data_IF_778637638130
#
_entry.id   IF_778637638130
#
_cell.length_a   1.000
_cell.length_b   1.000
_cell.length_c   1.000
_cell.angle_alpha   90.00
_cell.angle_beta   90.00
_cell.angle_gamma   90.00
#
_symmetry.space_group_name_H-M   'P 1'
#
loop_
_entity.id
_entity.type
_entity.pdbx_description
1 polymer ?
#
# COMPACT_ATOMS: atom_id res chain seq x y z
N UNK A 1 29.68 30.93 13.10
CA UNK A 1 30.73 30.55 13.90
C UNK A 1 30.10 28.96 13.72
N UNK A 2 30.79 28.01 13.73
CA UNK A 2 31.36 26.68 13.27
C UNK A 2 31.33 26.21 14.88
N UNK A 3 30.26 26.00 15.39
CA UNK A 3 30.68 24.99 16.66
C UNK A 3 30.09 23.74 16.33
N UNK A 4 30.99 22.66 16.61
CA UNK A 4 30.47 21.21 15.46
C UNK A 4 29.90 20.81 14.40
N UNK A 5 30.42 21.49 13.03
CA UNK A 5 29.97 21.33 12.12
C UNK A 5 28.86 21.01 11.77
N UNK A 6 27.95 21.69 12.78
CA UNK A 6 26.66 22.34 12.07
C UNK A 6 26.76 23.60 11.31
N UNK A 7 25.94 23.53 10.15
CA UNK A 7 25.90 24.62 9.06
C UNK A 7 24.68 25.24 9.10
N UNK A 8 24.56 26.74 8.88
CA UNK A 8 23.55 27.30 9.58
C UNK A 8 23.44 28.51 7.41
N UNK A 9 22.32 28.43 7.14
CA UNK A 9 21.91 29.03 5.59
C UNK A 9 20.93 29.72 5.79
N UNK A 10 20.71 31.27 6.33
CA UNK A 10 19.16 31.82 6.22
C UNK A 10 19.49 33.00 7.08
N UNK A 11 18.44 33.48 7.72
CA UNK A 11 18.04 34.50 8.22
C UNK A 11 18.87 34.66 9.89
N UNK A 12 19.44 35.66 10.03
CA UNK A 12 20.07 35.76 11.95
C UNK A 12 19.47 36.66 12.14
N UNK A 13 19.21 37.27 13.64
CA UNK A 13 18.74 38.42 14.44
C UNK A 13 19.50 38.20 15.87
N UNK A 14 20.36 39.49 16.15
CA UNK A 14 21.35 39.09 17.44
C UNK A 14 21.76 37.98 17.40
N UNK A 15 22.44 37.52 16.63
CA UNK A 15 23.18 36.23 16.27
C UNK A 15 22.43 35.21 16.85
N UNK A 16 21.16 35.41 16.38
CA UNK A 16 20.56 33.89 16.43
C UNK A 16 19.34 33.41 15.51
N UNK A 17 19.60 32.24 14.87
CA UNK A 17 18.45 31.86 14.11
C UNK A 17 17.30 31.70 14.16
N UNK A 18 17.03 33.03 13.18
CA UNK A 18 15.41 33.73 12.69
C UNK A 18 15.04 33.64 11.53
N UNK A 19 13.62 33.41 11.25
CA UNK A 19 12.87 33.45 10.11
C UNK A 19 12.93 32.04 9.18
N UNK A 20 13.36 32.10 7.90
CA UNK A 20 13.45 31.12 7.11
C UNK A 20 15.12 30.72 7.15
N UNK A 21 15.00 29.47 7.19
CA UNK A 21 16.69 29.16 7.28
C UNK A 21 16.49 27.37 6.62
N UNK A 22 18.08 27.36 6.04
CA UNK A 22 18.70 25.92 6.25
C UNK A 22 19.76 25.71 7.63
N UNK A 23 19.33 24.24 8.09
CA UNK A 23 20.16 23.90 9.22
C UNK A 23 20.63 22.75 9.08
N UNK A 24 21.77 22.72 8.45
CA UNK A 24 22.32 21.23 7.91
C UNK A 24 23.22 20.82 9.58
N UNK A 25 22.56 19.52 10.40
CA UNK A 25 23.42 19.04 11.32
C UNK A 25 24.84 18.45 10.76
N UNK A 26 26.06 17.85 11.66
CA UNK A 26 26.92 17.60 11.84
C UNK A 26 26.75 16.01 11.01
N UNK A 27 26.07 15.45 11.37
CA UNK A 27 25.43 13.75 11.00
C UNK A 27 25.18 13.74 9.25
N UNK A 28 25.09 15.21 8.42
CA UNK A 28 24.66 15.42 7.49
C UNK A 28 23.14 15.60 7.17
N UNK A 29 22.65 15.14 8.02
CA UNK A 29 20.71 15.82 7.94
C UNK A 29 20.55 16.90 7.59
N UNK A 30 19.69 17.57 7.38
CA UNK A 30 19.83 18.86 7.02
C UNK A 30 18.02 19.62 7.02
N UNK A 31 17.87 20.34 8.27
CA UNK A 31 16.30 20.95 8.20
C UNK A 31 16.35 22.28 7.60
N UNK A 32 14.59 22.62 6.72
CA UNK A 32 14.80 23.65 5.84
C UNK A 32 13.41 24.15 6.45
N UNK A 33 12.85 25.08 7.13
CA UNK A 33 12.27 25.75 7.73
C UNK A 33 12.07 27.23 8.54
N UNK A 34 11.12 27.35 9.02
CA UNK A 34 11.09 28.41 9.93
C UNK A 34 12.14 28.47 11.02
N UNK A 35 12.68 29.32 11.70
CA UNK A 35 13.34 28.88 13.40
C UNK A 35 12.90 30.30 13.69
N UNK A 36 13.07 30.08 15.39
CA UNK A 36 12.58 31.54 16.17
C UNK A 36 13.92 30.98 17.65
N UNK A 37 14.53 31.76 17.59
CA UNK A 37 15.25 32.34 18.93
C UNK A 37 16.29 30.68 18.86
N UNK A 38 16.86 30.53 17.34
CA UNK A 38 17.90 29.16 17.41
C UNK A 38 17.15 27.93 17.28
N UNK A 39 16.19 27.91 17.56
CA UNK A 39 15.38 26.56 17.30
C UNK A 39 13.72 26.06 16.38
N UNK A 40 13.56 25.28 15.70
CA UNK A 40 13.36 25.29 14.76
C UNK A 40 11.37 25.49 15.11
N UNK A 41 11.29 26.50 14.37
CA UNK A 41 10.01 26.76 14.20
C UNK A 41 8.47 26.90 13.31
N UNK A 42 7.70 26.81 13.31
CA UNK A 42 6.46 26.77 12.62
C UNK A 42 7.03 25.78 11.22
N UNK A 43 6.25 25.93 9.87
CA UNK A 43 6.60 24.64 8.92
C UNK A 43 8.13 24.35 8.49
N UNK A 44 8.31 23.23 8.82
CA UNK A 44 9.43 22.97 8.15
C UNK A 44 9.93 21.43 7.85
N UNK A 45 10.79 21.18 7.25
CA UNK A 45 11.03 19.67 6.83
C UNK A 45 12.50 19.50 6.79
N UNK A 46 12.60 18.40 8.12
CA UNK A 46 13.97 17.76 8.39
C UNK A 46 14.47 16.46 7.33
N UNK A 47 15.21 17.16 6.49
CA UNK A 47 15.99 15.75 5.53
C UNK A 47 17.03 14.86 6.05
N UNK A 48 16.46 13.50 6.14
CA UNK A 48 17.57 12.81 6.49
C UNK A 48 18.47 11.84 5.63
N UNK A 49 19.22 11.24 6.06
CA UNK A 49 20.24 10.44 5.45
C UNK A 49 20.55 9.72 4.25
N UNK A 50 19.42 8.96 4.96
CA UNK A 50 18.51 8.10 3.98
C UNK A 50 17.30 8.69 3.13
N UNK A 51 17.48 9.43 3.34
CA UNK A 51 16.69 10.20 1.50
C UNK A 51 15.13 10.51 1.93
N UNK A 52 14.84 10.03 3.59
CA UNK A 52 13.69 10.61 3.44
C UNK A 52 13.58 11.71 4.59
N UNK A 53 12.07 12.17 4.35
CA UNK A 53 11.76 13.77 4.88
C UNK A 53 10.82 13.39 5.87
N UNK A 54 10.69 14.49 7.00
CA UNK A 54 10.06 14.19 7.72
C UNK A 54 9.48 15.98 7.94
N UNK A 55 8.09 16.19 7.41
CA UNK A 55 7.49 17.42 7.18
C UNK A 55 6.62 17.48 8.74
N UNK A 56 7.20 18.65 9.44
CA UNK A 56 6.38 18.77 10.91
C UNK A 56 5.86 20.59 10.38
N UNK A 57 4.56 20.35 11.79
CA UNK A 57 4.89 21.85 12.47
C UNK A 57 5.82 21.71 13.76
N UNK A 58 6.48 22.83 13.95
CA UNK A 58 7.24 22.41 15.05
C UNK A 58 6.94 23.92 15.85
N UNK A 59 7.32 23.62 17.37
CA UNK A 59 7.03 25.07 18.09
C UNK A 59 8.18 24.04 19.17
N UNK A 60 9.34 25.52 19.76
CA UNK A 60 10.28 25.21 19.98
C UNK A 60 11.24 23.62 20.10
N UNK A 61 11.73 23.68 19.22
CA UNK A 61 12.12 22.44 18.50
C UNK A 61 11.48 21.42 18.42
N UNK A 62 10.24 21.49 19.26
CA UNK A 62 9.40 20.14 18.99
C UNK A 62 8.10 20.10 17.57
N UNK A 63 8.36 18.67 17.15
CA UNK A 63 7.59 18.42 16.22
C UNK A 63 6.04 17.87 16.31
N UNK A 64 5.60 18.63 15.84
CA UNK A 64 3.96 18.53 15.78
C UNK A 64 3.41 18.26 14.65
N UNK A 65 2.45 17.44 14.38
CA UNK A 65 1.47 16.96 13.28
C UNK A 65 2.58 16.57 12.46
N UNK A 66 3.76 15.39 12.61
CA UNK A 66 4.94 14.74 11.79
C UNK A 66 4.26 14.02 10.77
N UNK A 67 4.35 14.24 9.24
CA UNK A 67 4.43 13.26 8.43
C UNK A 67 5.84 12.91 7.56
N UNK A 68 6.34 11.52 8.04
CA UNK A 68 7.26 11.13 7.28
C UNK A 68 7.16 10.78 5.76
N UNK A 69 7.79 11.17 5.01
CA UNK A 69 7.95 10.85 3.45
C UNK A 69 9.14 10.42 3.21
N UNK A 70 9.02 8.96 2.89
CA UNK A 70 10.45 7.79 2.18
C UNK A 70 10.68 8.39 0.86
N UNK A 71 11.76 7.39 0.63
CA UNK A 71 12.71 7.83 -0.91
C UNK A 71 11.57 8.04 -2.01
N UNK A 72 10.89 6.37 -1.98
CA UNK A 72 9.93 6.17 -2.61
C UNK A 72 8.78 7.17 -2.78
N UNK A 73 8.13 7.85 -2.12
CA UNK A 73 7.13 8.87 -2.20
C UNK A 73 6.16 8.80 -1.05
N UNK A 74 6.22 7.62 -0.38
CA UNK A 74 5.20 7.29 0.64
C UNK A 74 5.62 8.26 1.80
N UNK A 75 4.26 8.23 2.21
CA UNK A 75 3.75 9.13 3.30
C UNK A 75 3.37 8.36 4.89
N UNK A 76 3.67 8.66 5.79
CA UNK A 76 3.22 8.12 7.08
C UNK A 76 3.13 9.13 7.84
N UNK A 77 1.87 9.03 8.98
CA UNK A 77 1.48 9.92 9.83
C UNK A 77 1.27 9.19 10.97
N UNK A 78 1.39 9.65 12.22
CA UNK A 78 0.87 9.18 13.27
C UNK A 78 -0.11 8.23 13.31
N UNK A 79 -1.26 8.77 12.64
CA UNK A 79 -2.52 9.31 12.59
C UNK A 79 -2.84 8.02 11.20
N UNK A 80 -2.19 8.01 10.47
CA UNK A 80 -2.65 6.87 9.48
C UNK A 80 -3.10 5.79 9.19
N UNK A 81 -4.42 5.66 9.29
CA UNK A 81 -5.11 4.44 8.92
C UNK A 81 -3.93 3.94 7.17
N UNK A 82 -3.24 2.81 8.25
CA UNK A 82 -2.45 1.73 7.43
C UNK A 82 -3.51 0.43 6.37
N UNK A 83 -3.60 0.46 5.01
CA UNK A 83 -4.68 0.00 4.70
C UNK A 83 -5.84 0.59 4.34
N UNK A 84 -4.91 1.59 3.24
CA UNK A 84 -5.91 1.97 1.97
C UNK A 84 -5.31 0.79 1.37
N UNK A 85 -6.36 1.36 0.40
CA UNK A 85 -6.61 0.22 -1.20
C UNK A 85 -5.50 -0.19 -1.84
N UNK A 86 -4.17 -0.45 -1.35
CA UNK A 86 -3.04 -0.93 -1.61
C UNK A 86 -2.44 -2.00 -0.57
N UNK A 87 -3.35 -1.97 0.69
CA UNK A 87 -2.77 -3.12 1.37
C UNK A 87 -2.97 -4.62 0.98
N UNK A 88 -2.44 -5.55 0.23
CA UNK A 88 -2.57 -6.77 -0.45
C UNK A 88 -2.67 -7.75 0.93
N UNK A 89 -2.70 -7.42 2.09
CA UNK A 89 -2.68 -8.62 3.35
C UNK A 89 -3.92 -8.74 3.40
N UNK A 90 -3.88 -10.37 3.56
CA UNK A 90 -5.71 -10.79 4.06
C UNK A 90 -5.65 -10.73 5.14
N UNK A 91 -7.02 -10.63 5.67
CA UNK A 91 -7.32 -10.19 7.31
C UNK A 91 -6.76 -11.07 8.25
N UNK A 92 -6.29 -12.49 7.91
CA UNK A 92 -6.21 -13.46 8.21
C UNK A 92 -4.25 -12.99 8.80
N UNK A 93 -3.71 -12.53 7.49
CA UNK A 93 -2.81 -11.55 7.49
C UNK A 93 -1.94 -10.89 8.31
N UNK A 94 -3.26 -9.93 8.76
CA UNK A 94 -3.39 -8.88 9.71
C UNK A 94 -3.54 -9.59 11.27
N UNK A 95 -4.28 -10.61 11.20
CA UNK A 95 -4.56 -10.81 12.76
C UNK A 95 -3.73 -11.81 12.98
N UNK A 96 -2.68 -12.58 12.22
CA UNK A 96 -1.66 -13.75 12.89
C UNK A 96 -0.87 -14.00 12.30
N UNK A 97 0.13 -12.29 11.67
CA UNK A 97 0.85 -12.43 10.97
C UNK A 97 1.44 -12.63 9.84
N UNK A 98 2.19 -12.55 9.17
CA UNK A 98 3.25 -13.00 7.93
C UNK A 98 3.78 -14.34 8.09
N UNK A 99 3.49 -14.58 6.98
CA UNK A 99 3.61 -16.44 6.69
C UNK A 99 5.30 -16.12 6.31
N UNK A 100 6.46 -16.99 6.15
CA UNK A 100 7.48 -16.93 6.12
C UNK A 100 7.82 -17.23 4.50
N UNK A 101 8.56 -16.75 4.20
CA UNK A 101 9.48 -16.46 3.06
C UNK A 101 8.68 -17.67 1.87
N UNK A 102 8.22 -17.78 0.76
CA UNK A 102 8.24 -19.17 -0.04
C UNK A 102 7.28 -19.50 -0.06
N UNK A 103 5.66 -18.87 0.48
CA UNK A 103 4.51 -19.53 0.66
C UNK A 103 3.62 -18.09 0.63
N UNK A 104 2.94 -17.63 -0.81
CA UNK A 104 2.25 -16.78 -1.15
C UNK A 104 1.07 -17.10 -0.90
N UNK A 105 0.28 -16.32 0.56
CA UNK A 105 -1.27 -16.82 0.39
C UNK A 105 -2.15 -16.03 -1.14
N UNK A 106 -2.81 -16.87 -1.71
CA UNK A 106 -3.60 -16.46 -2.90
C UNK A 106 -4.68 -16.23 -2.13
N UNK A 107 -5.10 -16.83 -1.23
CA UNK A 107 -6.89 -16.95 -0.38
C UNK A 107 -6.80 -16.01 0.83
N UNK A 108 -8.09 -15.55 1.68
CA UNK A 108 -8.00 -15.53 2.80
C UNK A 108 -7.89 -16.82 4.04
N UNK A 109 -8.13 -17.93 3.47
CA UNK A 109 -8.08 -19.05 3.76
C UNK A 109 -6.82 -20.03 3.55
N UNK A 110 -6.20 -20.76 4.08
CA UNK A 110 -5.53 -21.95 3.36
C UNK A 110 -5.62 -23.07 4.67
N UNK A 111 -5.68 -23.77 4.17
CA UNK A 111 -5.77 -24.51 2.78
C UNK A 111 -7.35 -24.24 2.14
N UNK A 112 -7.24 -23.15 0.66
CA UNK A 112 -8.20 -23.33 -0.09
C UNK A 112 -8.95 -23.95 -0.01
N UNK A 113 -10.65 -23.94 0.41
CA UNK A 113 -12.13 -24.67 0.04
C UNK A 113 -11.65 -25.34 -1.11
N UNK A 114 -11.98 -26.64 -0.90
CA UNK A 114 -11.85 -27.27 -2.31
C UNK A 114 -13.82 -27.01 -2.90
N UNK A 115 -13.65 -26.55 -4.33
CA UNK A 115 -14.95 -26.00 -4.88
C UNK A 115 -15.31 -27.09 -5.32
N UNK A 116 -16.98 -28.05 -5.61
CA UNK A 116 -17.46 -29.12 -6.11
C UNK A 116 -17.25 -28.50 -7.48
N UNK A 117 -16.85 -29.70 -8.04
CA UNK A 117 -17.42 -29.50 -10.27
C UNK A 117 -17.99 -28.77 -10.10
N UNK A 118 -18.05 -27.74 -11.48
CA UNK A 118 -19.45 -27.29 -12.06
C UNK A 118 -19.66 -26.21 -11.04
N UNK A 119 -18.90 -25.72 -10.18
CA UNK A 119 -19.55 -24.83 -8.64
C UNK A 119 -18.37 -23.48 -8.47
N UNK A 120 -19.11 -22.36 -8.41
CA UNK A 120 -18.03 -21.54 -7.89
C UNK A 120 -18.31 -21.07 -6.37
N UNK A 121 -17.23 -20.35 -5.73
CA UNK A 121 -17.26 -20.07 -3.86
C UNK A 121 -17.57 -18.60 -4.24
N UNK A 122 -18.44 -18.15 -3.48
CA UNK A 122 -19.33 -17.11 -3.16
C UNK A 122 -19.33 -16.37 -1.79
N UNK A 123 -18.03 -17.18 -1.01
CA UNK A 123 -17.85 -16.82 0.18
C UNK A 123 -18.57 -16.79 1.49
N UNK A 124 -19.75 -17.21 1.26
CA UNK A 124 -20.25 -17.52 2.05
C UNK A 124 -21.09 -18.66 1.41
N UNK A 125 -21.01 -19.52 0.43
CA UNK A 125 -21.50 -20.68 -0.30
C UNK A 125 -20.74 -20.79 -1.59
N UNK A 126 -21.25 -22.48 -2.11
CA UNK A 126 -21.29 -22.57 -3.17
C UNK A 126 -22.10 -22.74 -3.80
N UNK A 127 -21.85 -21.67 -5.46
CA UNK A 127 -22.66 -21.76 -6.51
C UNK A 127 -23.32 -22.80 -7.29
N UNK A 128 -24.29 -23.03 -7.59
CA UNK A 128 -24.01 -23.65 -9.34
C UNK A 128 -25.02 -22.97 -10.29
N UNK A 129 -24.04 -22.90 -11.31
CA UNK A 129 -24.61 -22.38 -12.54
C UNK A 129 -26.00 -23.10 -13.44
N UNK A 130 -25.88 -24.00 -13.14
CA UNK A 130 -27.02 -25.04 -14.09
C UNK A 130 -28.79 -24.77 -12.86
N UNK A 131 -28.35 -24.68 -11.95
CA UNK A 131 -29.57 -24.87 -10.72
C UNK A 131 -29.81 -23.28 -10.14
N UNK A 132 -28.61 -22.35 -10.47
CA UNK A 132 -28.68 -20.90 -9.61
C UNK A 132 -29.09 -21.06 -8.23
N UNK A 133 -28.29 -22.17 -7.82
CA UNK A 133 -28.74 -22.39 -6.17
C UNK A 133 -27.10 -21.85 -5.76
N UNK A 134 -27.26 -21.42 -4.83
CA UNK A 134 -25.86 -21.35 -3.36
C UNK A 134 -26.55 -22.40 -2.07
N UNK A 135 -25.65 -23.00 -1.93
CA UNK A 135 -25.25 -23.61 -0.87
C UNK A 135 -24.52 -23.11 0.36
N UNK A 136 -24.65 -23.05 1.21
CA UNK A 136 -23.78 -23.41 2.23
C UNK A 136 -22.81 -24.53 2.45
N UNK A 137 -21.45 -24.02 2.92
CA UNK A 137 -20.33 -24.88 2.97
C UNK A 137 -20.69 -26.08 3.85
N UNK A 138 -21.66 -26.81 4.59
CA UNK A 138 -22.26 -27.57 4.78
C UNK A 138 -23.36 -28.39 4.15
N UNK A 139 -23.40 -27.96 2.90
CA UNK A 139 -24.77 -28.56 1.70
C UNK A 139 -25.76 -27.72 2.25
N UNK A 140 -26.71 -26.59 3.04
CA UNK A 140 -27.31 -26.13 3.48
C UNK A 140 -27.93 -25.38 2.23
N UNK A 141 -29.32 -25.46 1.48
CA UNK A 141 -29.76 -23.89 1.11
C UNK A 141 -29.55 -22.87 1.68
N UNK A 142 -29.12 -21.90 0.74
CA UNK A 142 -28.91 -20.47 1.49
C UNK A 142 -30.22 -19.41 0.74
N UNK A 143 -29.83 -19.61 -0.61
CA UNK A 143 -30.54 -18.82 -1.48
C UNK A 143 -30.52 -19.27 -3.19
N UNK A 144 -31.28 -18.92 -4.02
CA UNK A 144 -31.46 -18.63 -5.94
C UNK A 144 -30.54 -17.47 -6.00
N UNK A 145 -30.14 -17.57 -6.60
CA UNK A 145 -29.48 -16.26 -7.32
C UNK A 145 -30.28 -15.90 -8.45
N UNK A 146 -30.70 -14.32 -8.26
CA UNK A 146 -31.17 -14.13 -9.41
C UNK A 146 -30.01 -13.65 -10.57
N UNK A 147 -30.38 -12.45 -11.25
CA UNK A 147 -29.58 -12.57 -12.85
C UNK A 147 -28.77 -11.68 -12.46
N UNK A 148 -28.61 -10.71 -11.58
CA UNK A 148 -27.53 -9.59 -11.69
C UNK A 148 -26.32 -10.33 -10.60
N UNK A 149 -26.60 -11.61 -9.95
CA UNK A 149 -26.00 -12.04 -9.04
C UNK A 149 -25.52 -13.01 -9.43
N UNK A 150 -26.21 -13.96 -10.34
CA UNK A 150 -25.35 -14.96 -11.39
C UNK A 150 -24.78 -14.27 -12.31
N UNK A 151 -24.76 -12.96 -12.82
CA UNK A 151 -23.91 -12.51 -13.37
C UNK A 151 -22.32 -12.25 -12.82
N UNK A 152 -22.35 -11.34 -11.81
CA UNK A 152 -21.73 -11.17 -11.13
C UNK A 152 -20.31 -12.58 -10.52
N UNK A 153 -21.27 -13.96 -10.25
CA UNK A 153 -20.29 -14.74 -9.63
C UNK A 153 -20.06 -15.51 -10.73
N UNK A 154 -20.75 -15.64 -11.89
CA UNK A 154 -19.61 -16.11 -12.87
C UNK A 154 -18.34 -15.49 -13.31
N UNK A 155 -18.65 -14.29 -13.44
CA UNK A 155 -17.17 -13.03 -13.42
C UNK A 155 -16.38 -13.01 -12.73
N UNK A 156 -16.41 -12.74 -11.80
CA UNK A 156 -15.56 -12.22 -10.07
C UNK A 156 -15.86 -13.15 -9.17
N UNK A 157 -16.22 -14.74 -9.00
CA UNK A 157 -15.97 -15.78 -8.23
C UNK A 157 -15.06 -16.87 -8.43
N UNK A 158 -14.06 -17.02 -7.65
CA UNK A 158 -13.25 -18.40 -7.94
C UNK A 158 -14.30 -19.19 -8.08
N UNK A 159 -13.81 -20.12 -9.17
CA UNK A 159 -14.59 -21.66 -9.81
C UNK A 159 -13.79 -22.80 -9.45
N UNK A 160 -14.18 -23.88 -9.75
CA UNK A 160 -13.16 -25.24 -9.64
C UNK A 160 -12.64 -25.51 -10.27
N UNK A 161 -12.22 -24.96 -11.66
CA UNK A 161 -11.74 -25.29 -12.37
C UNK A 161 -10.66 -23.94 -13.33
N UNK A 162 -9.40 -24.28 -13.75
CA UNK A 162 -8.64 -22.99 -14.37
C UNK A 162 -8.90 -22.94 -15.51
N UNK A 163 -8.97 -21.87 -15.92
CA UNK A 163 -8.58 -21.87 -17.26
C UNK A 163 -8.01 -20.47 -17.74
N UNK A 164 -7.40 -20.48 -19.35
CA UNK A 164 -6.30 -20.09 -19.74
C UNK A 164 -6.57 -18.26 -20.07
N UNK A 165 -6.04 -17.56 -19.34
CA UNK A 165 -6.92 -16.14 -19.70
C UNK A 165 -5.85 -15.08 -20.44
N UNK A 166 -4.89 -15.45 -21.14
CA UNK A 166 -4.09 -14.96 -22.13
C UNK A 166 -4.43 -14.69 -23.30
N UNK A 167 -3.83 -13.92 -24.10
CA UNK A 167 -3.91 -13.97 -25.75
C UNK A 167 -3.41 -15.12 -25.93
N UNK A 168 -4.51 -15.96 -26.60
CA UNK A 168 -3.94 -16.84 -27.94
C UNK A 168 -3.40 -16.21 -28.86
N UNK A 169 -2.22 -16.44 -28.54
CA UNK A 169 -0.62 -16.17 -29.93
C UNK A 169 -1.85 -17.47 -31.69
N UNK A 170 -2.74 -16.45 -32.31
CA UNK A 170 -2.93 -16.88 -33.53
C UNK A 170 -1.73 -17.02 -34.20
N UNK A 171 -1.71 -18.72 -34.50
CA UNK A 171 -0.43 -19.03 -35.39
C UNK A 171 -0.37 -18.50 -37.00
N UNK A 172 -1.21 -17.95 -37.25
CA UNK A 172 -1.20 -18.29 -38.71
C UNK A 172 -1.23 -16.53 -39.29
N UNK A 173 -0.73 -16.38 -38.39
CA UNK A 173 -0.07 -14.41 -39.19
C UNK A 173 1.57 -14.70 -39.71
N UNK A 174 2.34 -15.53 -39.33
CA UNK A 174 3.63 -15.87 -39.55
C UNK A 174 4.47 -16.07 -41.39
N UNK A 175 3.07 -15.77 -42.12
CA UNK A 175 3.48 -16.49 -43.33
C UNK A 175 3.86 -14.74 -44.48
N UNK A 176 3.73 -14.01 -43.63
CA UNK A 176 3.69 -12.47 -44.79
C UNK A 176 4.44 -11.90 -44.81
N UNK A 177 5.64 -11.83 -43.74
CA UNK A 177 6.79 -10.89 -43.73
C UNK A 177 8.73 -12.32 -43.89
N UNK A 178 8.56 -12.60 -45.18
CA UNK A 178 9.75 -12.87 -45.60
C UNK A 178 10.32 -11.88 -46.23
N UNK A 179 11.63 -11.10 -46.01
CA UNK A 179 12.41 -10.50 -46.15
C UNK A 179 13.44 -10.84 -47.83
N UNK A 180 13.47 -10.28 -48.95
CA UNK A 180 14.28 -10.09 -49.40
C UNK A 180 15.11 -9.06 -49.25
#
# INVERSE_FOLDING_TARGET
MEYCGDRYEGETHNERLEGYGKYTLSTGAYYEGKMYDGMFHGEGTLHCLNGSKYHAVWENGHAKNGEIIFLDGLKYREEAHYADEFDRRFYTEICSGLRPTGRSQIVDKEPARRIPDGCYDTGDGFYNPLTKVVIDYNGRFLRNADHEEHTWIISKCRKAWDEYIGATYDVSIKQSMNPY
#
